data_IF_416844290050
#
_entry.id   IF_416844290050
#
_cell.length_a   1.000
_cell.length_b   1.000
_cell.length_c   1.000
_cell.angle_alpha   90.00
_cell.angle_beta   90.00
_cell.angle_gamma   90.00
#
_symmetry.space_group_name_H-M   'P 1'
#
loop_
_entity.id
_entity.type
_entity.pdbx_description
1 polymer ?
#
# COMPACT_ATOMS: atom_id res chain seq x y z
N UNK A 1 -16.26 6.00 -7.36
CA UNK A 1 -14.84 5.27 -8.40
C UNK A 1 -14.88 3.70 -7.64
N UNK A 2 -15.62 2.89 -9.10
CA UNK A 2 -16.01 2.10 -9.21
C UNK A 2 -15.96 1.02 -10.39
N UNK A 3 -15.20 -0.16 -10.14
CA UNK A 3 -15.13 -1.04 -11.46
C UNK A 3 -15.32 -2.38 -11.35
N UNK A 4 -14.49 -3.15 -12.15
CA UNK A 4 -14.91 -4.75 -12.12
C UNK A 4 -13.08 -4.92 -11.73
N UNK A 5 -13.76 -6.27 -10.38
CA UNK A 5 -13.06 -7.14 -10.47
C UNK A 5 -13.42 -8.70 -11.03
N UNK A 6 -11.87 -8.72 -11.79
CA UNK A 6 -11.92 -9.96 -13.56
C UNK A 6 -11.91 -11.00 -12.97
N UNK A 7 -12.35 -11.85 -12.54
CA UNK A 7 -11.44 -13.27 -12.56
C UNK A 7 -11.73 -14.08 -14.23
N UNK A 8 -12.55 -14.20 -14.29
CA UNK A 8 -12.84 -14.32 -15.80
C UNK A 8 -12.65 -13.28 -17.27
N UNK A 9 -12.50 -12.94 -18.46
CA UNK A 9 -12.33 -12.14 -18.74
C UNK A 9 -13.17 -12.24 -20.26
N UNK A 10 -14.47 -12.24 -19.36
CA UNK A 10 -16.04 -12.43 -19.91
C UNK A 10 -15.82 -10.75 -21.16
N UNK A 11 -16.73 -10.45 -22.62
CA UNK A 11 -16.86 -9.62 -23.20
C UNK A 11 -17.77 -8.75 -22.46
N UNK A 12 -18.63 -8.99 -21.37
CA UNK A 12 -19.22 -7.75 -20.41
C UNK A 12 -18.09 -7.19 -19.15
N UNK A 13 -17.62 -8.17 -18.96
CA UNK A 13 -16.33 -7.34 -17.60
C UNK A 13 -15.73 -6.60 -18.76
N UNK A 14 -14.95 -7.11 -19.54
CA UNK A 14 -13.85 -6.29 -20.89
C UNK A 14 -14.56 -4.58 -20.93
N UNK A 15 -15.51 -4.95 -21.37
CA UNK A 15 -16.40 -3.41 -22.05
C UNK A 15 -16.50 -2.55 -20.48
N UNK A 16 -17.10 -3.12 -19.14
CA UNK A 16 -16.83 -2.36 -17.97
C UNK A 16 -15.75 -2.16 -17.59
N UNK A 17 -14.58 -3.02 -17.94
CA UNK A 17 -13.14 -2.80 -17.73
C UNK A 17 -12.55 -1.58 -18.40
N UNK A 18 -13.13 -1.03 -20.01
CA UNK A 18 -12.75 0.06 -20.97
C UNK A 18 -13.08 1.38 -20.29
N UNK A 19 -13.98 0.90 -19.67
CA UNK A 19 -14.53 2.61 -19.12
C UNK A 19 -14.60 2.92 -17.70
N UNK A 20 -13.99 1.89 -16.86
CA UNK A 20 -14.12 2.36 -15.31
C UNK A 20 -12.72 2.98 -14.79
N UNK A 21 -12.71 3.70 -13.77
CA UNK A 21 -11.38 4.24 -13.28
C UNK A 21 -10.98 3.56 -12.20
N UNK A 22 -11.22 1.88 -12.29
CA UNK A 22 -10.19 1.06 -11.39
C UNK A 22 -10.87 -0.04 -11.91
N UNK A 23 -9.68 -1.56 -12.29
CA UNK A 23 -9.76 -2.37 -12.91
C UNK A 23 -9.28 -3.13 -11.85
N UNK A 24 -9.22 -4.36 -11.41
CA UNK A 24 -8.61 -5.58 -10.59
C UNK A 24 -8.91 -6.91 -11.70
N UNK A 25 -7.69 -7.43 -11.83
CA UNK A 25 -7.66 -8.93 -12.72
C UNK A 25 -6.96 -10.15 -11.99
N UNK A 26 -7.38 -11.03 -11.77
CA UNK A 26 -7.27 -11.99 -11.55
C UNK A 26 -6.41 -13.28 -12.09
N UNK A 27 -5.19 -13.73 -11.92
CA UNK A 27 -4.18 -14.82 -12.68
C UNK A 27 -3.88 -14.15 -14.28
N UNK A 28 -5.10 -13.53 -14.93
CA UNK A 28 -4.91 -12.91 -16.16
C UNK A 28 -4.74 -11.22 -16.71
N UNK A 29 -3.71 -10.78 -16.86
CA UNK A 29 -3.37 -8.92 -17.04
C UNK A 29 -4.26 -8.88 -18.48
N UNK A 30 -5.13 -9.46 -19.20
CA UNK A 30 -5.86 -8.85 -20.20
C UNK A 30 -6.51 -8.15 -19.73
N UNK A 31 -7.32 -8.06 -18.81
CA UNK A 31 -8.46 -7.18 -18.58
C UNK A 31 -7.67 -5.64 -18.26
N UNK A 32 -6.51 -5.70 -17.89
CA UNK A 32 -5.67 -4.51 -17.62
C UNK A 32 -5.61 -3.91 -18.95
N UNK A 33 -4.94 -4.45 -20.18
CA UNK A 33 -4.66 -3.56 -21.30
C UNK A 33 -5.84 -2.92 -21.76
N UNK A 34 -7.04 -3.86 -21.35
CA UNK A 34 -8.57 -2.67 -22.19
C UNK A 34 -8.96 -1.57 -21.60
N UNK A 35 -8.24 -0.95 -20.24
CA UNK A 35 -8.92 -0.67 -19.38
C UNK A 35 -8.10 1.13 -19.44
N UNK A 36 -9.10 2.04 -19.52
CA UNK A 36 -9.13 3.05 -19.75
C UNK A 36 -7.18 3.78 -19.71
N UNK A 37 -6.75 4.81 -20.36
CA UNK A 37 -5.16 5.18 -20.14
C UNK A 37 -4.86 5.68 -18.35
N UNK A 38 -6.13 6.60 -17.65
CA UNK A 38 -5.72 7.21 -15.97
C UNK A 38 -6.01 5.96 -15.55
N UNK A 39 -6.70 4.69 -15.43
CA UNK A 39 -7.47 4.03 -14.56
C UNK A 39 -5.60 3.18 -13.98
N UNK A 40 -6.63 3.32 -12.33
CA UNK A 40 -5.72 2.45 -11.37
C UNK A 40 -6.11 0.99 -11.83
N UNK A 41 -5.18 0.25 -11.87
CA UNK A 41 -4.77 -1.62 -11.95
C UNK A 41 -4.57 -2.20 -11.02
N UNK A 42 -4.82 -3.25 -10.54
CA UNK A 42 -4.80 -4.04 -9.74
C UNK A 42 -4.32 -5.27 -10.53
N UNK A 43 -3.48 -5.98 -10.36
CA UNK A 43 -3.01 -7.29 -10.73
C UNK A 43 -3.07 -8.34 -9.10
N UNK A 44 -3.54 -9.29 -9.49
CA UNK A 44 -3.70 -10.84 -8.32
C UNK A 44 -3.07 -11.59 -9.12
N UNK A 45 -1.91 -12.53 -8.46
CA UNK A 45 -1.67 -14.03 -8.69
C UNK A 45 -2.15 -15.52 -7.56
N UNK A 46 -3.35 -15.41 -7.96
CA UNK A 46 -3.93 -16.49 -6.98
C UNK A 46 -2.79 -17.33 -6.51
N UNK A 47 -2.97 -17.64 -5.28
CA UNK A 47 -1.96 -18.75 -4.87
C UNK A 47 -3.27 -19.80 -3.83
N UNK A 48 -3.06 -21.20 -4.63
CA UNK A 48 -4.00 -21.99 -3.35
C UNK A 48 -3.53 -22.75 -2.28
N UNK A 49 -2.08 -21.73 -1.55
CA UNK A 49 -1.34 -21.82 -0.61
C UNK A 49 -0.88 -20.75 -0.25
N UNK A 50 -1.09 -19.87 0.50
CA UNK A 50 -0.59 -18.87 1.03
C UNK A 50 0.26 -19.12 2.26
N UNK A 51 1.48 -19.77 1.80
CA UNK A 51 2.42 -20.19 2.98
C UNK A 51 3.50 -19.13 2.95
N UNK A 52 3.34 -18.85 4.36
CA UNK A 52 4.09 -16.86 4.87
C UNK A 52 5.66 -17.52 4.74
N UNK A 53 5.98 -18.87 4.87
CA UNK A 53 7.33 -19.05 5.21
C UNK A 53 7.98 -19.44 3.42
N UNK A 54 7.18 -18.99 2.89
CA UNK A 54 7.78 -19.61 1.26
C UNK A 54 8.80 -18.27 0.86
N UNK A 55 10.07 -19.01 0.44
CA UNK A 55 10.96 -17.93 -0.41
C UNK A 55 10.32 -16.52 -0.71
N UNK A 56 10.94 -15.44 -0.12
CA UNK A 56 10.50 -14.32 -0.86
C UNK A 56 10.44 -13.65 -2.49
N UNK A 57 11.72 -14.52 -2.82
CA UNK A 57 11.86 -14.17 -4.30
C UNK A 57 11.10 -14.86 -5.27
N UNK A 58 10.98 -16.28 -4.43
CA UNK A 58 10.06 -16.99 -5.52
C UNK A 58 8.57 -16.94 -5.83
N UNK A 59 8.22 -16.02 -4.62
CA UNK A 59 6.74 -15.08 -4.95
C UNK A 59 6.82 -13.72 -5.53
N UNK A 60 8.02 -13.13 -5.31
CA UNK A 60 7.83 -12.42 -6.44
C UNK A 60 8.24 -12.22 -7.92
N UNK A 61 9.08 -13.53 -8.26
CA UNK A 61 8.99 -13.86 -9.55
C UNK A 61 8.07 -14.95 -10.26
N UNK A 62 6.75 -15.49 -9.47
CA UNK A 62 6.05 -16.23 -9.87
C UNK A 62 4.72 -14.76 -9.96
N UNK A 63 4.72 -13.62 -9.33
CA UNK A 63 3.70 -12.55 -9.98
C UNK A 63 4.29 -12.24 -11.28
N UNK A 64 5.34 -11.85 -10.90
CA UNK A 64 6.39 -11.22 -12.32
C UNK A 64 5.89 -11.86 -13.26
N UNK A 65 6.65 -13.49 -13.36
CA UNK A 65 6.16 -14.04 -14.28
C UNK A 65 4.59 -13.84 -14.68
N UNK A 66 3.70 -14.05 -13.81
CA UNK A 66 1.86 -14.00 -14.51
C UNK A 66 1.56 -12.51 -15.07
N UNK A 67 2.45 -11.88 -14.56
CA UNK A 67 2.42 -10.57 -15.52
C UNK A 67 2.39 -10.35 -17.30
N UNK A 68 2.95 -11.33 -17.51
CA UNK A 68 3.37 -12.03 -18.93
C UNK A 68 4.02 -10.06 -19.21
N UNK A 69 4.79 -9.86 -18.90
CA UNK A 69 5.71 -8.24 -19.09
C UNK A 69 4.74 -7.08 -19.07
N UNK A 70 3.55 -6.87 -18.71
CA UNK A 70 2.41 -6.13 -18.85
C UNK A 70 2.99 -4.83 -17.54
N UNK A 71 3.06 -4.15 -18.16
CA UNK A 71 3.42 -2.90 -17.13
C UNK A 71 2.57 -1.51 -17.61
N UNK A 72 2.43 -0.40 -16.40
CA UNK A 72 1.34 0.88 -16.65
C UNK A 72 2.36 1.45 -14.93
N UNK A 73 2.53 3.09 -15.09
CA UNK A 73 2.32 3.79 -14.14
C UNK A 73 1.34 3.66 -12.95
N UNK A 74 0.22 3.44 -13.29
CA UNK A 74 -0.79 2.92 -12.38
C UNK A 74 -1.47 1.23 -12.07
N UNK A 75 -0.23 0.69 -12.09
CA UNK A 75 -0.41 -0.93 -11.72
C UNK A 75 0.03 -1.21 -10.49
N UNK A 76 -0.57 -1.93 -9.98
CA UNK A 76 -0.86 -2.29 -8.33
C UNK A 76 -0.73 -3.88 -8.50
N UNK A 77 0.03 -4.16 -7.55
CA UNK A 77 0.27 -5.85 -7.49
C UNK A 77 -0.51 -6.25 -5.86
N UNK A 78 -1.20 -6.96 -5.88
CA UNK A 78 -1.91 -7.44 -4.69
C UNK A 78 -1.15 -9.06 -4.00
N UNK A 79 -0.21 -8.98 -3.14
CA UNK A 79 0.48 -10.03 -2.39
C UNK A 79 -0.75 -10.65 -1.74
N UNK A 80 -0.95 -11.82 -2.12
CA UNK A 80 -1.95 -12.70 -1.14
C UNK A 80 -3.36 -12.03 -1.22
N UNK A 81 -4.12 -12.96 -0.40
CA UNK A 81 -5.53 -12.44 -0.53
C UNK A 81 -5.90 -13.13 0.87
N UNK A 82 -6.84 -12.16 1.85
CA UNK A 82 -7.72 -12.50 2.83
C UNK A 82 -6.63 -13.19 3.87
N UNK A 83 -5.76 -12.35 3.92
CA UNK A 83 -5.56 -12.98 4.95
C UNK A 83 -5.54 -12.85 6.14
N UNK A 84 -5.81 -14.13 7.59
CA UNK A 84 -6.35 -13.94 8.84
C UNK A 84 -5.63 -13.23 9.69
N UNK A 85 -6.67 -12.27 10.36
CA UNK A 85 -6.29 -11.26 11.30
C UNK A 85 -4.73 -12.15 12.28
N UNK A 86 -5.15 -13.04 12.60
CA UNK A 86 -3.89 -13.45 13.40
C UNK A 86 -2.80 -13.78 13.06
N UNK A 87 -2.40 -13.71 11.69
CA UNK A 87 -1.49 -13.82 10.66
C UNK A 87 -0.90 -12.88 10.31
N UNK A 88 -1.28 -11.33 10.76
CA UNK A 88 -1.15 -10.40 10.27
C UNK A 88 0.68 -9.75 10.65
N UNK A 89 1.31 -10.32 11.69
CA UNK A 89 2.35 -10.18 11.92
C UNK A 89 3.56 -11.09 11.46
N UNK A 90 3.23 -11.72 11.18
CA UNK A 90 4.06 -13.13 10.04
C UNK A 90 3.95 -12.58 8.43
N UNK A 91 2.99 -12.09 8.26
CA UNK A 91 2.69 -11.53 6.86
C UNK A 91 3.47 -10.14 6.44
N UNK A 92 3.49 -9.10 7.67
CA UNK A 92 4.23 -7.98 7.49
C UNK A 92 5.68 -8.38 7.57
N UNK A 93 5.95 -9.73 8.15
CA UNK A 93 7.61 -9.87 8.05
C UNK A 93 7.69 -10.81 6.80
N UNK A 94 6.95 -10.87 6.05
CA UNK A 94 7.16 -11.35 4.55
C UNK A 94 6.86 -10.20 3.40
N UNK A 95 6.00 -9.14 3.75
CA UNK A 95 6.03 -8.23 3.05
C UNK A 95 7.13 -7.14 2.83
N UNK A 96 7.80 -7.19 4.02
CA UNK A 96 8.87 -6.57 4.12
C UNK A 96 10.30 -6.89 3.41
N UNK A 97 10.18 -8.23 2.85
CA UNK A 97 10.94 -9.00 1.76
C UNK A 97 10.46 -8.66 0.49
N UNK A 98 9.03 -9.12 0.25
CA UNK A 98 8.80 -9.08 -0.83
C UNK A 98 8.52 -7.98 -1.75
N UNK A 99 8.17 -6.44 -0.75
CA UNK A 99 7.84 -5.55 -1.78
C UNK A 99 9.07 -5.12 -2.55
N UNK A 100 10.24 -5.03 -1.53
CA UNK A 100 11.42 -4.50 -2.42
C UNK A 100 11.66 -4.89 -3.76
N UNK A 101 11.84 -6.78 -3.60
CA UNK A 101 11.67 -7.29 -4.82
C UNK A 101 10.72 -6.66 -6.14
N UNK A 102 9.77 -6.96 -6.01
CA UNK A 102 8.22 -6.14 -6.52
C UNK A 102 9.10 -4.70 -7.25
N UNK A 103 9.02 -3.66 -6.09
CA UNK A 103 9.83 -2.49 -6.56
C UNK A 103 10.98 -2.24 -7.13
N UNK A 104 12.15 -3.58 -7.25
CA UNK A 104 13.02 -2.83 -8.13
C UNK A 104 12.80 -3.61 -9.48
N UNK A 105 11.37 -4.52 -9.71
CA UNK A 105 11.05 -4.55 -11.25
C UNK A 105 9.89 -3.92 -11.38
N UNK A 106 9.81 -2.35 -11.11
CA UNK A 106 9.15 -1.60 -11.30
C UNK A 106 7.60 -1.67 -11.38
N UNK A 107 6.99 -2.36 -10.41
CA UNK A 107 5.63 -2.07 -9.90
C UNK A 107 5.51 -1.64 -8.66
N UNK A 108 4.23 -1.14 -8.40
CA UNK A 108 3.56 -1.00 -7.19
C UNK A 108 2.63 -2.00 -6.38
N UNK A 109 2.93 -2.47 -5.29
CA UNK A 109 2.59 -3.22 -4.48
C UNK A 109 1.47 -2.61 -3.42
N UNK A 110 0.00 -3.62 -3.36
CA UNK A 110 -0.72 -2.73 -2.73
C UNK A 110 -0.88 -4.53 -1.26
N UNK A 111 -1.52 -4.38 0.25
CA UNK A 111 -1.50 -5.14 0.86
C UNK A 111 -2.24 -4.63 2.38
N UNK A 112 -2.27 -5.19 3.62
CA UNK A 112 -2.20 -6.97 3.32
C UNK A 112 -3.30 -7.66 2.88
N UNK A 113 -4.55 -7.06 2.21
CA UNK A 113 -5.64 -7.35 1.78
C UNK A 113 -6.58 -8.25 2.59
N UNK A 114 -7.01 -7.85 3.76
CA UNK A 114 -8.06 -8.36 5.25
C UNK A 114 -9.44 -8.71 4.40
N UNK A 115 -9.76 -9.73 4.60
CA UNK A 115 -11.03 -9.85 4.69
C UNK A 115 -12.17 -8.90 5.64
N UNK A 116 -13.35 -8.52 5.02
CA UNK A 116 -14.19 -7.49 5.86
C UNK A 116 -14.33 -7.80 7.12
N UNK A 117 -14.45 -7.23 8.17
CA UNK A 117 -14.15 -7.33 9.75
C UNK A 117 -12.88 -8.02 10.47
N UNK A 118 -12.19 -8.61 9.46
CA UNK A 118 -10.91 -9.47 9.77
C UNK A 118 -9.64 -8.59 10.17
N UNK A 119 -9.75 -7.38 10.37
CA UNK A 119 -9.42 -6.62 11.24
C UNK A 119 -9.49 -5.50 12.61
N UNK A 120 -9.02 -4.84 12.86
CA UNK A 120 -8.70 -4.05 13.97
C UNK A 120 -8.02 -3.09 14.14
N UNK A 121 -7.56 -1.81 15.33
CA UNK A 121 -6.69 -1.27 15.95
C UNK A 121 -5.61 -1.49 16.11
N UNK A 122 -5.59 -3.01 16.49
CA UNK A 122 -4.16 -3.40 16.47
C UNK A 122 -3.40 -4.19 15.50
N UNK A 123 -4.19 -4.26 14.41
CA UNK A 123 -3.56 -4.87 13.25
C UNK A 123 -3.16 -3.64 12.53
N UNK A 124 -3.80 -2.46 12.44
CA UNK A 124 -3.58 -1.23 12.00
C UNK A 124 -2.07 -0.56 12.70
N UNK A 125 -2.18 -0.68 13.97
CA UNK A 125 -1.59 -0.03 14.51
C UNK A 125 0.49 -0.98 14.41
N UNK A 126 0.40 -2.01 14.48
CA UNK A 126 1.16 -3.34 13.85
C UNK A 126 1.62 -2.76 12.93
N UNK A 127 0.95 -2.58 11.47
CA UNK A 127 1.15 -2.54 10.13
C UNK A 127 1.93 -0.80 9.81
N UNK A 128 1.53 0.49 10.93
CA UNK A 128 2.39 0.88 11.02
C UNK A 128 3.48 1.40 11.68
N UNK A 129 3.72 0.54 12.78
CA UNK A 129 4.65 0.54 13.49
C UNK A 129 6.04 0.08 12.66
N UNK A 130 5.98 -1.01 11.02
CA UNK A 130 6.57 -0.78 10.27
C UNK A 130 6.71 -0.40 9.32
N UNK A 131 5.90 0.80 9.12
CA UNK A 131 5.89 1.76 8.23
C UNK A 131 5.23 1.14 6.50
N UNK A 132 4.41 0.19 7.43
CA UNK A 132 3.46 -0.64 5.99
C UNK A 132 4.55 -1.61 5.51
N UNK A 133 5.72 -1.70 6.11
CA UNK A 133 6.48 -2.65 4.85
C UNK A 133 6.39 -1.89 3.58
N UNK A 134 6.42 -0.64 3.53
CA UNK A 134 6.77 -0.08 2.12
C UNK A 134 5.69 -0.25 0.94
N UNK A 135 4.38 -0.41 1.60
CA UNK A 135 3.26 -0.88 0.62
C UNK A 135 2.80 0.91 0.16
N UNK A 136 2.74 1.12 -0.95
CA UNK A 136 2.32 1.82 -1.96
C UNK A 136 0.80 2.24 -1.81
N UNK A 137 -0.15 0.94 -1.19
CA UNK A 137 -1.23 1.39 -1.09
C UNK A 137 -2.01 -0.17 0.27
N UNK A 138 -2.56 0.92 0.75
CA UNK A 138 -3.67 -0.55 1.37
C UNK A 138 -4.60 -0.94 1.45
N UNK A 139 -4.92 -2.43 0.92
CA UNK A 139 -5.66 -3.40 0.52
C UNK A 139 -6.53 -3.56 1.01
N UNK A 140 -7.73 -3.54 1.19
CA UNK A 140 -8.97 -3.94 2.10
C UNK A 140 -10.13 -4.86 1.12
N UNK A 141 -11.08 -5.64 1.56
CA UNK A 141 -12.05 -5.89 1.29
C UNK A 141 -13.38 -4.81 1.85
N UNK A 142 -14.13 -4.93 1.33
CA UNK A 142 -15.64 -3.82 2.03
C UNK A 142 -16.52 -4.29 1.23
N UNK A 143 -17.17 -5.59 2.17
CA UNK A 143 -18.67 -6.54 1.72
C UNK A 143 -19.49 -5.68 3.02
N UNK A 144 -21.26 -5.63 2.08
CA UNK A 144 -22.27 -5.47 2.79
C UNK A 144 -22.77 -6.35 2.38
N UNK A 145 -24.17 -6.57 3.29
CA UNK A 145 -25.47 -7.27 3.26
C UNK A 145 -27.03 -6.43 3.98
N UNK A 146 -27.47 -6.70 4.65
CA UNK A 146 -29.07 -6.23 4.61
C UNK A 146 -28.84 -5.16 5.52
N UNK A 147 -27.77 -4.74 6.62
CA UNK A 147 -27.86 -3.70 7.19
C UNK A 147 -27.11 -2.23 6.65
N UNK A 148 -27.02 -2.71 5.34
CA UNK A 148 -26.29 -1.65 4.52
C UNK A 148 -24.96 -1.04 4.52
N UNK A 149 -24.43 -0.12 4.27
CA UNK A 149 -23.30 0.36 4.25
C UNK A 149 -23.23 1.14 5.23
N UNK A 150 -22.42 0.46 6.64
CA UNK A 150 -22.03 0.53 8.01
C UNK A 150 -20.44 0.93 8.09
N UNK A 151 -19.91 1.89 9.53
CA UNK A 151 -18.71 1.92 9.93
C UNK A 151 -18.06 0.62 9.98
N UNK A 152 -18.95 -0.73 9.89
CA UNK A 152 -18.19 -1.65 10.77
C UNK A 152 -18.16 -2.90 9.72
N UNK A 153 -18.14 -2.97 8.44
CA UNK A 153 -18.34 -3.52 7.34
C UNK A 153 -17.73 -2.88 6.08
N UNK A 154 -18.93 -2.36 5.23
CA UNK A 154 -17.85 -1.52 3.91
C UNK A 154 -17.31 -0.59 3.72
N UNK A 155 -17.53 -0.05 5.22
CA UNK A 155 -16.61 1.69 5.77
C UNK A 155 -15.65 1.66 7.04
N UNK A 156 -15.07 0.39 7.37
CA UNK A 156 -14.32 -0.13 7.92
C UNK A 156 -13.15 0.30 8.24
N UNK A 157 -12.41 0.49 7.11
CA UNK A 157 -11.27 1.13 7.07
C UNK A 157 -11.19 2.55 7.85
N UNK A 158 -12.63 3.44 7.69
CA UNK A 158 -12.29 4.86 8.12
C UNK A 158 -12.42 4.96 9.93
N UNK A 159 -12.44 3.65 9.94
CA UNK A 159 -12.30 3.71 11.73
C UNK A 159 -10.72 4.00 12.43
N UNK A 160 -9.80 3.42 11.68
CA UNK A 160 -8.47 3.17 11.63
C UNK A 160 -7.30 4.00 10.72
N UNK A 161 -7.49 4.14 9.54
CA UNK A 161 -7.17 5.09 8.28
C UNK A 161 -6.54 6.55 9.63
N UNK A 162 -5.33 6.57 9.14
CA UNK A 162 -4.66 8.05 9.61
C UNK A 162 -4.28 9.10 8.62
N UNK A 163 -3.80 9.87 8.58
CA UNK A 163 -2.99 10.91 7.87
C UNK A 163 -1.66 10.00 8.05
N UNK A 164 -1.58 10.02 6.90
CA UNK A 164 0.31 9.56 6.72
C UNK A 164 0.45 8.08 6.74
N UNK A 165 -0.65 7.41 6.64
CA UNK A 165 -0.93 6.12 5.91
C UNK A 165 -1.00 5.83 4.54
N UNK A 166 -0.64 4.67 3.85
CA UNK A 166 -0.60 4.87 2.50
C UNK A 166 -2.33 5.01 1.94
N UNK A 167 -2.79 5.47 1.21
CA UNK A 167 -3.60 5.46 0.90
C UNK A 167 -4.53 4.03 0.32
N UNK A 168 -5.83 4.05 0.05
CA UNK A 168 -6.38 2.77 0.64
C UNK A 168 -6.57 2.35 -1.27
N UNK A 169 -6.80 0.77 -1.32
CA UNK A 169 -7.58 -0.02 -2.68
C UNK A 169 -8.39 -0.57 -1.92
N UNK A 170 -9.35 -0.54 -2.42
CA UNK A 170 -10.62 -1.64 -1.98
C UNK A 170 -10.61 -2.80 -2.69
N UNK A 171 -9.61 -3.72 -2.81
CA UNK A 171 -9.83 -4.62 -3.96
C UNK A 171 -10.57 -5.60 -4.34
N UNK A 172 -11.57 -5.64 -2.93
CA UNK A 172 -12.88 -6.50 -3.10
C UNK A 172 -14.32 -5.72 -2.69
N UNK A 173 -15.68 -5.41 -3.36
CA UNK A 173 -16.22 -4.72 -2.86
C UNK A 173 -17.70 -5.72 -3.01
N UNK A 174 -18.74 -5.38 -2.49
CA UNK A 174 -20.37 -5.79 -3.27
C UNK A 174 -21.14 -6.46 -1.83
N UNK A 175 -22.35 -7.01 -1.93
CA UNK A 175 -22.92 -8.21 -1.41
C UNK A 175 -22.46 -9.57 -0.86
N UNK A 176 -22.17 -9.48 0.35
CA UNK A 176 -21.77 -10.90 0.84
C UNK A 176 -22.00 -10.81 1.77
N UNK A 177 -21.05 -12.05 2.76
CA UNK A 177 -21.45 -12.04 4.02
C UNK A 177 -20.48 -11.51 5.08
N UNK A 178 -20.92 -10.69 5.37
CA UNK A 178 -20.63 -9.86 6.77
C UNK A 178 -20.91 -10.41 8.02
N UNK A 179 -20.15 -10.04 9.41
CA UNK A 179 -20.43 -10.19 10.36
C UNK A 179 -21.00 -8.86 10.98
N UNK A 180 -21.70 -8.10 10.48
CA UNK A 180 -22.36 -6.95 11.15
C UNK A 180 -24.25 -7.37 12.00
N UNK A 181 -24.50 -8.61 11.70
CA UNK A 181 -26.01 -8.59 12.30
C UNK A 181 -25.97 -8.60 14.47
N UNK A 182 -26.97 -8.18 14.53
CA UNK A 182 -27.19 -7.75 16.12
C UNK A 182 -26.61 -8.89 16.65
N UNK A 183 -25.60 -9.02 17.75
CA UNK A 183 -24.73 -9.86 18.40
C UNK A 183 -24.29 -10.37 17.99
N UNK A 184 -23.26 -9.87 16.98
CA UNK A 184 -22.30 -10.32 16.00
C UNK A 184 -22.12 -11.62 15.18
N UNK A 185 -23.87 -11.50 14.66
CA UNK A 185 -23.85 -13.04 13.64
C UNK A 185 -23.37 -12.70 12.37
N UNK A 186 -23.59 -13.81 11.43
CA UNK A 186 -23.57 -13.72 10.17
C UNK A 186 -24.73 -12.51 9.74
N UNK A 187 -24.50 -11.67 8.67
CA UNK A 187 -25.68 -11.49 7.57
C UNK A 187 -25.40 -11.51 5.89
N UNK A 188 -26.13 -12.01 5.35
CA UNK A 188 -26.49 -12.18 4.06
C UNK A 188 -26.04 -13.45 3.75
N UNK A 189 -25.91 -14.26 2.13
CA UNK A 189 -25.98 -14.99 1.81
C UNK A 189 -24.76 -15.12 0.71
N UNK A 190 -24.23 -14.32 0.55
CA UNK A 190 -23.07 -14.68 -0.32
C UNK A 190 -22.86 -14.31 -1.74
N UNK A 191 -23.49 -12.87 -2.46
CA UNK A 191 -23.56 -12.54 -3.38
C UNK A 191 -25.46 -12.34 -3.58
N UNK A 192 -25.40 -10.65 -4.73
CA UNK A 192 -26.54 -9.63 -4.65
C UNK A 192 -27.44 -11.20 -5.07
N UNK A 193 -27.20 -11.76 -5.75
CA UNK A 193 -28.20 -12.97 -6.77
C UNK A 193 -28.76 -13.69 -5.71
N UNK A 194 -27.69 -14.27 -4.56
CA UNK A 194 -28.21 -15.31 -3.65
C UNK A 194 -29.08 -14.50 -2.45
N UNK A 195 -28.53 -13.22 -2.18
CA UNK A 195 -29.57 -12.62 -1.39
C UNK A 195 -31.03 -11.84 -2.12
N UNK A 196 -31.35 -12.46 -3.34
CA UNK A 196 -32.35 -12.42 -3.80
C UNK A 196 -32.40 -10.69 -4.39
N UNK A 197 -31.90 -10.42 -4.30
CA UNK A 197 -32.08 -8.83 -4.35
C UNK A 197 -32.03 -8.27 -5.96
N UNK A 198 -33.37 -7.46 -6.65
CA UNK A 198 -33.12 -7.50 -8.17
C UNK A 198 -32.14 -6.89 -8.03
N UNK A 199 -31.42 -6.52 -9.67
CA UNK A 199 -30.49 -5.87 -10.33
C UNK A 199 -30.78 -4.40 -10.21
N UNK A 200 -31.66 -3.89 -10.15
CA UNK A 200 -31.81 -2.70 -9.77
C UNK A 200 -31.47 -2.34 -8.42
N UNK A 201 -32.00 -2.76 -7.97
CA UNK A 201 -31.56 -2.33 -6.11
C UNK A 201 -29.85 -2.69 -5.90
N UNK A 202 -29.22 -4.07 -6.46
CA UNK A 202 -28.28 -3.48 -6.66
C UNK A 202 -27.38 -2.66 -7.20
N UNK A 203 -27.74 -2.52 -8.10
CA UNK A 203 -27.05 -1.15 -8.93
C UNK A 203 -27.58 0.02 -7.93
N UNK A 204 -27.99 0.71 -7.54
CA UNK A 204 -28.60 1.53 -6.46
C UNK A 204 -27.46 1.78 -4.73
N UNK A 205 -27.51 0.39 -4.91
CA UNK A 205 -26.37 -0.13 -3.94
C UNK A 205 -25.01 0.48 -4.20
N UNK A 206 -24.11 -0.18 -5.74
CA UNK A 206 -23.55 0.23 -5.58
C UNK A 206 -22.82 1.74 -6.27
N UNK A 207 -24.00 2.48 -6.40
CA UNK A 207 -23.99 3.50 -6.86
C UNK A 207 -24.33 5.10 -5.79
N UNK A 208 -24.89 4.22 -4.05
CA UNK A 208 -24.76 4.57 -2.74
C UNK A 208 -23.13 4.44 -2.32
N UNK A 209 -22.20 3.19 -2.32
CA UNK A 209 -21.47 3.35 -2.06
C UNK A 209 -20.47 3.74 -2.83
N UNK A 210 -20.10 3.94 -3.83
CA UNK A 210 -19.45 4.55 -5.12
C UNK A 210 -19.78 6.35 -4.25
N UNK A 211 -20.89 6.54 -4.29
CA UNK A 211 -21.00 8.15 -3.26
C UNK A 211 -20.50 7.89 -2.13
N UNK A 212 -20.54 7.38 -1.55
CA UNK A 212 -19.52 7.24 0.39
C UNK A 212 -18.30 7.26 -0.08
N UNK A 213 -17.59 6.18 -0.69
CA UNK A 213 -16.32 6.84 -1.02
C UNK A 213 -15.92 7.67 -2.07
N UNK A 214 -16.09 8.36 -2.81
CA UNK A 214 -15.87 9.18 -3.28
C UNK A 214 -15.67 10.39 -2.19
N UNK A 215 -15.80 10.10 -1.17
CA UNK A 215 -15.72 11.66 0.11
C UNK A 215 -14.57 11.06 0.63
N UNK A 216 -13.81 9.94 0.01
CA UNK A 216 -12.94 9.77 1.37
C UNK A 216 -11.76 10.08 0.34
N UNK A 217 -10.62 11.08 0.39
CA UNK A 217 -9.83 11.46 -0.28
C UNK A 217 -8.47 10.16 -0.42
N UNK A 218 -8.88 9.74 0.65
CA UNK A 218 -7.51 8.61 1.16
C UNK A 218 -7.82 7.03 0.11
N UNK A 219 -9.12 7.17 -0.16
CA UNK A 219 -9.38 5.98 -1.06
C UNK A 219 -8.97 5.96 -2.88
N UNK A 220 -8.47 4.63 -3.51
CA UNK A 220 -8.12 4.97 -5.01
C UNK A 220 -9.22 4.64 -5.77
N UNK A 221 -9.57 3.84 -5.24
CA UNK A 221 -11.10 2.96 -5.87
C UNK A 221 -11.31 1.75 -5.03
N UNK A 222 -12.52 1.03 -5.71
CA UNK A 222 -12.62 -0.05 -5.42
C UNK A 222 -13.35 -1.06 -6.17
N UNK A 223 -13.09 -2.26 -6.48
CA UNK A 223 -13.19 -3.47 -7.46
C UNK A 223 -14.56 -4.15 -6.93
N UNK A 224 -15.67 -4.24 -7.75
CA UNK A 224 -16.45 -4.87 -7.33
C UNK A 224 -16.82 -6.46 -8.25
N UNK A 225 -16.98 -7.70 -7.42
CA UNK A 225 -16.62 -8.91 -7.99
C UNK A 225 -17.46 -8.94 -9.29
N UNK A 226 -16.79 -9.64 -10.30
CA UNK A 226 -17.80 -10.45 -11.58
C UNK A 226 -17.86 -11.70 -11.66
N UNK A 227 -17.90 -12.41 -12.83
CA UNK A 227 -18.00 -13.85 -13.27
C UNK A 227 -16.51 -14.33 -12.66
N UNK A 228 -16.93 -15.42 -11.73
CA UNK A 228 -15.59 -16.16 -10.94
C UNK A 228 -15.66 -17.10 -11.52
N UNK A 229 -14.29 -18.58 -11.07
CA UNK A 229 -14.08 -19.65 -11.93
C UNK A 229 -14.96 -20.60 -11.45
N UNK A 230 -15.68 -20.92 -10.36
CA UNK A 230 -16.65 -21.73 -9.85
C UNK A 230 -18.25 -21.50 -9.93
N UNK A 231 -18.86 -22.60 -10.00
CA UNK A 231 -20.06 -22.25 -10.20
C UNK A 231 -20.93 -21.60 -9.02
N UNK A 232 -20.37 -21.36 -7.68
CA UNK A 232 -20.83 -20.85 -6.67
C UNK A 232 -20.52 -19.14 -6.67
N UNK A 233 -19.75 -18.74 -7.38
CA UNK A 233 -19.44 -17.62 -7.78
C UNK A 233 -20.74 -16.62 -8.89
N UNK A 234 -21.75 -17.68 -9.06
CA UNK A 234 -22.97 -16.84 -10.24
C UNK A 234 -23.52 -16.35 -9.29
N UNK A 235 -23.63 -16.59 -8.02
CA UNK A 235 -24.38 -15.12 -7.13
C UNK A 235 -23.68 -13.53 -7.06
N UNK A 236 -22.99 -13.60 -7.67
CA UNK A 236 -22.04 -12.04 -7.77
C UNK A 236 -21.99 -11.56 -9.24
N UNK A 237 -22.14 -12.47 -9.80
CA UNK A 237 -21.96 -12.10 -11.46
C UNK A 237 -22.68 -10.91 -11.81
N UNK A 238 -22.06 -10.00 -12.71
CA UNK A 238 -22.38 -8.76 -12.83
C UNK A 238 -22.85 -8.37 -14.35
N UNK A 239 -22.29 -10.38 -15.25
CA UNK A 239 -22.53 -9.85 -16.72
C UNK A 239 -24.08 -9.56 -17.34
N UNK A 240 -25.03 -10.40 -16.70
CA UNK A 240 -26.26 -9.93 -17.11
C UNK A 240 -26.83 -8.41 -16.37
N UNK A 241 -25.75 -7.54 -15.77
CA UNK A 241 -26.59 -6.31 -15.51
C UNK A 241 -25.38 -5.79 -16.29
N UNK A 242 -24.28 -5.96 -17.10
CA UNK A 242 -23.31 -4.57 -17.14
C UNK A 242 -24.05 -3.11 -18.18
N UNK A 243 -24.91 -3.73 -19.11
CA UNK A 243 -26.05 -2.48 -19.37
C UNK A 243 -25.99 -1.60 -18.49
N UNK A 244 -26.51 -2.07 -17.69
CA UNK A 244 -27.39 -1.47 -16.77
C UNK A 244 -26.54 -0.35 -15.59
N UNK A 245 -25.77 -1.51 -15.51
CA UNK A 245 -24.37 -0.58 -14.56
C UNK A 245 -23.05 0.11 -15.29
N UNK A 246 -23.12 0.05 -16.78
CA UNK A 246 -22.61 1.07 -17.31
C UNK A 246 -23.42 2.19 -17.47
N UNK A 247 -24.99 2.10 -17.68
CA UNK A 247 -25.43 3.21 -17.82
C UNK A 247 -26.07 4.45 -16.60
N UNK A 248 -25.79 3.33 -14.87
CA UNK A 248 -26.30 3.94 -14.23
C UNK A 248 -25.31 4.65 -12.92
N UNK A 249 -23.75 4.00 -13.45
CA UNK A 249 -22.88 4.01 -12.40
C UNK A 249 -21.85 5.68 -12.79
N UNK A 250 -21.62 6.64 -12.43
CA UNK A 250 -20.67 7.41 -12.41
C UNK A 250 -19.46 7.16 -13.56
N UNK A 251 -19.36 8.10 -14.20
CA UNK A 251 -17.84 7.71 -14.89
C UNK A 251 -17.20 8.67 -14.32
N UNK A 252 -16.19 8.25 -13.60
CA UNK A 252 -15.04 9.09 -13.07
C UNK A 252 -14.01 8.96 -13.76
N UNK A 253 -13.15 10.53 -13.52
CA UNK A 253 -11.66 9.89 -13.70
C UNK A 253 -11.24 9.34 -12.46
N UNK A 254 -10.24 8.65 -12.79
CA UNK A 254 -9.05 7.54 -12.23
C UNK A 254 -8.99 9.14 -11.27
N UNK A 255 -8.29 8.56 -9.79
CA UNK A 255 -7.44 9.41 -8.70
C UNK A 255 -6.32 9.37 -9.13
N UNK A 256 -5.80 10.24 -9.06
CA UNK A 256 -4.36 10.63 -9.14
C UNK A 256 -3.35 10.08 -8.26
N UNK A 257 -2.72 9.30 -8.42
CA UNK A 257 -1.53 8.57 -7.61
C UNK A 257 -1.14 9.70 -6.76
N UNK A 258 -0.82 10.06 -5.45
CA UNK A 258 0.53 9.93 -4.61
C UNK A 258 1.70 10.29 -5.16
N UNK A 259 2.28 11.64 -5.31
CA UNK A 259 3.64 11.62 -5.77
C UNK A 259 4.57 10.71 -4.94
N UNK A 260 4.89 10.10 -4.80
CA UNK A 260 6.14 9.72 -4.02
C UNK A 260 7.02 10.87 -3.98
N UNK A 261 7.20 11.09 -2.58
CA UNK A 261 7.92 12.11 -2.20
C UNK A 261 9.73 11.52 -2.87
N UNK A 262 10.21 11.75 -3.73
CA UNK A 262 11.72 11.28 -3.71
C UNK A 262 12.35 11.47 -2.60
N UNK A 263 12.86 10.44 -2.35
CA UNK A 263 13.37 10.63 -0.50
C UNK A 263 14.74 11.06 -0.86
N UNK A 264 15.29 10.94 -1.87
CA UNK A 264 16.68 11.31 -2.28
C UNK A 264 16.61 12.80 -2.76
N UNK A 265 15.61 13.82 -3.10
CA UNK A 265 15.15 14.84 -3.45
C UNK A 265 15.02 15.99 -1.78
N UNK A 266 14.04 15.15 -0.72
CA UNK A 266 14.55 15.60 0.44
C UNK A 266 15.69 16.10 1.11
N UNK A 267 16.38 14.87 0.60
CA UNK A 267 18.09 15.25 1.40
C UNK A 267 19.06 16.55 0.49
N UNK A 268 18.16 16.81 -0.80
CA UNK A 268 18.78 18.21 -1.65
C UNK A 268 18.44 19.33 -0.96
N UNK A 269 17.55 19.47 -0.15
CA UNK A 269 16.80 21.19 0.10
C UNK A 269 16.86 21.13 1.58
N UNK A 270 17.45 20.21 2.27
CA UNK A 270 18.18 20.85 3.70
C UNK A 270 20.11 21.17 3.49
N UNK A 271 20.11 21.82 2.59
CA UNK A 271 22.15 22.69 2.90
C UNK A 271 21.73 22.81 4.61
N UNK A 272 22.29 22.32 5.06
CA UNK A 272 22.44 22.10 6.25
C UNK A 272 23.30 23.75 6.43
N UNK A 273 22.17 24.58 7.66
CA UNK A 273 22.50 25.77 7.90
C UNK A 273 23.80 25.77 8.78
N UNK A 274 25.03 25.80 8.27
CA UNK A 274 26.47 25.69 8.55
C UNK A 274 26.30 25.65 10.13
N UNK A 275 26.10 24.37 10.92
CA UNK A 275 26.00 24.35 12.05
C UNK A 275 27.77 24.74 12.96
N UNK A 276 27.94 25.73 13.08
CA UNK A 276 28.94 26.34 14.06
C UNK A 276 29.49 24.95 14.52
N UNK A 277 30.05 24.18 14.51
CA UNK A 277 31.10 23.30 15.78
C UNK A 277 31.46 23.64 16.54
N UNK A 278 31.28 23.85 17.76
CA UNK A 278 32.30 24.26 18.72
C UNK A 278 33.21 23.21 19.43
N UNK A 279 34.53 23.24 19.40
CA UNK A 279 35.36 22.42 19.90
C UNK A 279 36.12 22.66 20.73
N UNK A 280 36.57 22.09 22.00
CA UNK A 280 37.59 22.53 22.98
C UNK A 280 38.68 23.64 22.80
N UNK A 281 39.75 24.66 23.49
CA UNK A 281 40.55 25.09 23.15
C UNK A 281 41.90 25.00 22.01
N UNK A 282 42.42 23.44 22.77
CA UNK A 282 42.90 22.69 22.50
C UNK A 282 43.23 22.24 20.94
N UNK A 283 42.09 21.65 20.38
CA UNK A 283 41.40 21.37 19.15
C UNK A 283 41.52 23.10 18.53
N UNK A 284 40.89 23.74 18.98
CA UNK A 284 40.29 25.09 18.17
C UNK A 284 41.54 25.78 17.95
N UNK A 285 42.80 25.66 18.87
CA UNK A 285 44.26 26.68 18.56
C UNK A 285 44.69 25.89 17.10
N UNK A 286 44.45 24.40 17.34
CA UNK A 286 45.20 23.61 16.53
C UNK A 286 44.99 23.46 15.08
N UNK A 287 43.67 23.88 15.17
CA UNK A 287 42.44 23.61 13.68
C UNK A 287 43.16 24.99 12.80
N UNK A 288 43.21 26.58 13.90
CA UNK A 288 43.88 27.69 13.57
C UNK A 288 44.71 27.75 12.93
N UNK A 289 45.87 27.06 13.93
CA UNK A 289 47.36 26.87 12.82
C UNK A 289 47.50 26.05 11.64
N UNK A 290 46.43 25.32 11.20
CA UNK A 290 46.55 24.87 10.54
C UNK A 290 46.07 24.96 9.03
N UNK A 291 44.73 26.51 9.68
CA UNK A 291 43.84 26.55 8.53
C UNK A 291 42.61 25.83 8.39
N UNK A 292 42.35 25.56 9.21
CA UNK A 292 40.94 24.64 8.88
C UNK A 292 40.20 25.06 9.96
N UNK A 293 38.50 24.05 9.71
CA UNK A 293 37.40 24.62 10.37
C UNK A 293 36.80 23.38 10.71
N UNK A 294 36.46 23.64 12.09
CA UNK A 294 35.49 21.73 12.20
C UNK A 294 34.15 21.56 11.57
N UNK A 295 34.24 20.46 11.26
CA UNK A 295 33.03 19.99 10.68
C UNK A 295 32.16 18.91 11.43
N UNK A 296 32.69 19.04 12.78
CA UNK A 296 32.52 17.70 13.89
C UNK A 296 31.84 18.91 14.98
N UNK A 297 31.58 18.57 16.18
CA UNK A 297 32.01 18.68 17.52
C UNK A 297 32.82 18.00 17.94
N UNK A 298 33.08 18.22 19.37
CA UNK A 298 34.56 17.50 19.97
C UNK A 298 33.87 16.45 20.38
N UNK A 299 34.45 14.85 20.40
CA UNK A 299 33.97 14.08 21.31
C UNK A 299 35.15 13.42 22.20
N UNK A 300 34.60 13.19 23.27
CA UNK A 300 35.44 12.16 24.29
C UNK A 300 35.56 11.15 24.14
N UNK A 301 36.67 10.21 23.87
CA UNK A 301 37.05 8.90 24.14
C UNK A 301 37.53 8.51 25.45
N UNK A 302 36.65 8.07 26.36
CA UNK A 302 37.36 7.91 27.88
C UNK A 302 37.61 9.27 28.22
N UNK A 303 38.29 9.25 29.76
CA UNK A 303 38.66 10.60 30.03
C UNK A 303 39.73 11.14 29.95
N UNK A 304 40.62 10.55 29.07
CA UNK A 304 41.92 11.14 28.92
C UNK A 304 42.17 11.71 26.96
N UNK A 305 41.22 11.74 26.31
CA UNK A 305 41.24 12.30 25.18
C UNK A 305 40.00 12.60 24.40
N UNK A 306 40.21 13.67 23.46
CA UNK A 306 38.95 14.29 22.88
C UNK A 306 39.49 14.26 21.46
N UNK A 307 38.67 13.94 19.99
CA UNK A 307 38.64 14.05 18.88
C UNK A 307 37.75 14.98 18.14
N UNK A 308 37.86 15.78 17.14
CA UNK A 308 37.17 16.78 16.22
C UNK A 308 37.69 16.29 15.16
N UNK A 309 36.42 16.38 13.77
CA UNK A 309 36.96 16.62 12.53
C UNK A 309 37.02 17.94 11.78
N UNK A 310 38.27 18.10 11.28
CA UNK A 310 38.14 19.77 10.32
C UNK A 310 38.06 19.06 8.82
N UNK A 311 37.67 20.27 8.25
CA UNK A 311 37.79 19.89 6.41
C UNK A 311 38.79 19.76 5.93
N UNK A 312 40.61 19.93 6.68
CA UNK A 312 41.50 19.15 6.41
C UNK A 312 42.36 18.07 6.88
N UNK A 313 41.86 17.83 8.16
CA UNK A 313 42.80 16.99 9.28
C UNK A 313 41.66 16.49 10.08
N UNK A 314 41.82 15.66 10.97
CA UNK A 314 41.42 15.03 12.34
C UNK A 314 42.54 15.25 13.14
N UNK A 315 42.15 16.20 14.36
CA UNK A 315 42.39 16.26 15.76
C UNK A 315 42.15 15.57 16.93
N UNK A 316 43.10 15.10 17.45
CA UNK A 316 42.91 14.36 18.94
C UNK A 316 43.71 15.02 19.91
N UNK A 317 42.89 16.07 21.32
CA UNK A 317 43.88 16.18 21.87
C UNK A 317 43.57 14.85 23.26
N UNK A 318 45.15 15.20 23.48
CA UNK A 318 45.08 14.33 24.57
C UNK A 318 46.13 15.20 26.29
N UNK A 319 44.72 14.70 27.39
CA UNK A 319 44.70 15.93 28.20
C UNK A 319 46.01 15.85 28.81
N UNK A 320 46.41 14.38 29.48
CA UNK A 320 47.26 14.06 29.95
C UNK A 320 48.48 14.40 29.63
N UNK A 321 49.24 14.40 28.88
CA UNK A 321 50.10 15.48 27.81
C UNK A 321 49.68 16.90 27.59
N UNK A 322 48.65 17.10 27.66
CA UNK A 322 47.99 18.68 27.18
C UNK A 322 48.69 18.62 26.03
N UNK A 323 48.31 18.04 25.16
CA UNK A 323 48.76 18.40 23.45
C UNK A 323 47.57 17.75 22.44
N UNK A 324 47.77 18.42 21.37
CA UNK A 324 46.67 18.35 20.17
C UNK A 324 47.69 18.13 18.75
N UNK A 325 47.40 16.30 18.65
CA UNK A 325 47.91 15.74 17.43
C UNK A 325 46.85 15.98 16.13
N UNK A 326 47.48 16.40 14.92
CA UNK A 326 46.96 16.55 13.73
C UNK A 326 47.22 15.39 13.17
N UNK A 327 46.00 14.32 11.98
CA UNK A 327 46.35 13.70 11.19
C UNK A 327 45.59 13.85 9.91
N UNK A 328 46.27 14.18 8.93
CA UNK A 328 45.79 14.64 7.66
C UNK A 328 44.86 13.94 6.59
N UNK A 329 43.63 14.64 6.88
CA UNK A 329 42.98 14.10 5.56
C UNK A 329 43.39 13.73 4.53
N UNK A 330 43.36 12.13 3.91
CA UNK A 330 43.76 11.80 2.54
C UNK A 330 43.35 12.40 1.39
#
# INVERSE_FOLDING_TARGET
MIGPHIIRPTPEALRWAGVAPVVKALDDPSPLTVARPDAIRVFRRFFPVQDLRADPAGIAQVILAALKGYRHPNLFVEVYNEIPRQLTASYADLLAQVVPLLHAAGVRVCGPSWATGDYDEEHWAHMRARGWCGLDAIAVHCYWADHGLTPWNALRYRQFWQPGDPPILITECGRDRVRDAPGGGWSGNGGWARDGIPADQYIAELAAYASQIDQDEMVLGATVFTAGPTPDWVAFDTDAITDLLLARLPVQPARSLPKKEDPMAQKKKEEPMAQEYVVGPGIAQKMREYGDRPVSPERYIGDWMSIAFGEKAIYVYNKDSNRTYVIPAR
#
